data_IF_654139921573
#
_entry.id   IF_654139921573
#
_cell.length_a   1.000
_cell.length_b   1.000
_cell.length_c   1.000
_cell.angle_alpha   90.00
_cell.angle_beta   90.00
_cell.angle_gamma   90.00
#
_symmetry.space_group_name_H-M   'P 1'
#
loop_
_entity.id
_entity.type
_entity.pdbx_description
1 polymer ?
#
# COMPACT_ATOMS: atom_id res chain seq x y z
N UNK A 1 1.30 10.76 -45.99
CA UNK A 1 1.21 9.57 -45.65
C UNK A 1 3.18 9.27 -44.76
N UNK A 2 3.33 9.24 -43.40
CA UNK A 2 4.61 9.41 -42.91
C UNK A 2 4.48 10.04 -41.64
N UNK A 3 4.23 8.95 -40.72
CA UNK A 3 4.78 8.57 -39.52
C UNK A 3 4.77 9.78 -38.39
N UNK A 4 4.50 9.13 -37.18
CA UNK A 4 4.55 9.73 -36.00
C UNK A 4 3.77 9.07 -35.46
N UNK A 5 3.53 7.50 -34.87
CA UNK A 5 4.00 6.88 -33.74
C UNK A 5 3.85 7.67 -32.28
N UNK A 6 3.01 7.07 -31.83
CA UNK A 6 2.57 6.32 -30.52
C UNK A 6 3.61 6.66 -29.83
N UNK A 7 2.68 7.56 -28.37
CA UNK A 7 3.64 8.09 -27.67
C UNK A 7 2.42 8.65 -27.08
N UNK A 8 1.59 7.86 -26.18
CA UNK A 8 0.46 7.83 -24.99
C UNK A 8 0.50 7.03 -24.37
N UNK A 9 1.34 6.00 -24.39
CA UNK A 9 1.83 4.77 -23.38
C UNK A 9 2.53 5.37 -22.20
N UNK A 10 2.09 6.16 -21.39
CA UNK A 10 2.90 6.55 -20.25
C UNK A 10 2.47 7.28 -19.09
N UNK A 11 1.15 7.01 -18.68
CA UNK A 11 0.39 7.93 -17.68
C UNK A 11 -0.68 6.06 -16.55
N UNK A 12 0.16 5.37 -16.14
CA UNK A 12 -0.39 5.06 -15.04
C UNK A 12 0.04 3.49 -14.29
N UNK A 13 1.55 3.63 -14.16
CA UNK A 13 2.43 2.70 -13.43
C UNK A 13 2.07 3.23 -12.02
N UNK A 14 0.66 3.61 -11.32
CA UNK A 14 0.37 3.73 -10.31
C UNK A 14 0.10 2.83 -9.71
N UNK A 15 0.65 1.63 -10.01
CA UNK A 15 0.79 0.73 -9.03
C UNK A 15 1.76 0.09 -8.46
N UNK A 16 2.13 1.28 -7.48
CA UNK A 16 3.27 1.38 -6.28
C UNK A 16 2.04 0.19 -5.65
N UNK A 17 3.16 -1.48 -5.90
CA UNK A 17 2.81 -2.03 -4.87
C UNK A 17 3.81 -1.75 -3.79
N UNK A 18 2.90 -0.51 -2.80
CA UNK A 18 3.38 -0.21 -1.95
C UNK A 18 3.89 -1.56 -0.83
N UNK A 19 4.86 -2.17 -0.85
CA UNK A 19 5.70 -2.82 0.09
C UNK A 19 5.46 -2.11 1.42
N UNK A 20 4.30 -2.15 2.08
CA UNK A 20 3.99 -2.17 3.75
C UNK A 20 4.97 -2.68 4.22
N UNK A 21 5.42 -2.08 5.16
CA UNK A 21 7.26 -2.45 6.06
C UNK A 21 6.74 -4.08 5.97
N UNK A 22 7.85 -4.60 5.18
CA UNK A 22 8.08 -6.06 4.66
C UNK A 22 9.03 -6.67 5.62
N UNK A 23 7.66 -7.05 6.55
CA UNK A 23 8.11 -7.88 7.76
C UNK A 23 9.08 -6.84 8.65
N UNK A 24 8.25 -7.35 10.45
CA UNK A 24 9.04 -6.04 11.34
C UNK A 24 8.02 -5.91 12.72
N UNK A 25 8.69 -5.57 13.89
CA UNK A 25 7.79 -5.05 14.56
C UNK A 25 6.48 -4.00 14.89
N UNK A 26 5.22 -4.29 14.96
CA UNK A 26 4.10 -3.14 14.78
C UNK A 26 4.79 -2.13 16.03
N UNK A 27 5.36 -1.41 15.52
CA UNK A 27 6.11 -0.62 16.49
C UNK A 27 4.34 0.73 16.22
N UNK A 28 4.33 1.57 17.45
CA UNK A 28 3.26 2.70 17.35
C UNK A 28 3.59 3.22 15.51
N UNK A 29 4.93 3.57 15.54
CA UNK A 29 5.45 4.97 14.57
C UNK A 29 4.99 4.20 12.99
N UNK A 30 5.28 2.38 12.95
CA UNK A 30 5.00 2.07 12.21
C UNK A 30 3.53 1.72 11.78
N UNK A 31 2.94 1.55 12.60
CA UNK A 31 1.60 1.11 12.65
C UNK A 31 0.68 2.64 12.20
N UNK A 32 1.39 3.60 12.87
CA UNK A 32 0.57 4.95 12.78
C UNK A 32 0.65 5.31 10.97
N UNK A 33 2.49 5.19 10.89
CA UNK A 33 3.16 5.65 9.19
C UNK A 33 1.82 4.83 8.09
N UNK A 34 1.56 3.36 8.61
CA UNK A 34 0.54 2.31 7.74
C UNK A 34 -0.98 2.48 7.65
N UNK A 35 -0.98 3.77 8.99
CA UNK A 35 -2.44 3.76 9.14
C UNK A 35 -2.52 5.14 8.24
N UNK A 36 -1.71 5.92 8.45
CA UNK A 36 -1.77 7.35 7.36
C UNK A 36 -2.22 6.92 6.09
N UNK A 37 -1.12 5.84 5.38
CA UNK A 37 -0.93 5.73 3.70
C UNK A 37 -2.16 4.80 3.39
N UNK A 38 -2.72 4.13 4.30
CA UNK A 38 -3.82 3.49 3.93
C UNK A 38 -5.52 4.46 4.12
N UNK A 39 -5.44 5.45 5.05
CA UNK A 39 -6.19 6.11 5.05
C UNK A 39 -5.98 7.53 3.84
N UNK A 40 -5.45 7.90 3.86
CA UNK A 40 -4.53 8.26 2.31
C UNK A 40 -5.37 8.01 1.50
N UNK A 41 -5.94 6.45 0.67
CA UNK A 41 -5.93 5.87 -0.12
C UNK A 41 -8.13 5.55 0.37
N UNK A 42 -8.78 6.49 1.51
CA UNK A 42 -9.71 5.83 1.95
C UNK A 42 -9.98 4.57 2.53
N UNK A 43 -9.02 3.89 3.18
CA UNK A 43 -9.37 2.93 3.55
C UNK A 43 -8.85 2.96 5.31
N UNK A 44 -8.63 1.48 5.86
CA UNK A 44 -8.78 1.76 7.36
C UNK A 44 -7.61 0.21 7.51
N UNK A 45 -6.69 0.30 7.92
CA UNK A 45 -5.05 -0.61 8.33
C UNK A 45 -6.38 -1.78 9.25
N UNK A 46 -5.98 -2.85 9.15
CA UNK A 46 -6.82 -3.99 10.04
C UNK A 46 -5.48 -4.73 10.40
N UNK A 47 -6.04 -5.49 11.19
CA UNK A 47 -5.21 -6.41 11.51
C UNK A 47 -5.68 -7.54 10.54
N UNK A 48 -4.84 -8.62 9.84
CA UNK A 48 -5.66 -10.09 9.07
C UNK A 48 -5.88 -11.07 10.28
N UNK A 49 -6.74 -11.77 10.22
CA UNK A 49 -7.66 -12.47 10.77
C UNK A 49 -6.39 -13.45 11.13
N UNK A 50 -6.12 -13.95 12.83
CA UNK A 50 -5.68 -15.06 13.24
C UNK A 50 -4.38 -14.52 12.78
N UNK A 51 -3.74 -13.85 12.99
CA UNK A 51 -2.41 -13.09 12.89
C UNK A 51 -1.72 -12.56 13.60
N UNK A 52 -0.26 -12.45 13.90
CA UNK A 52 0.75 -12.11 14.96
C UNK A 52 0.11 -10.37 14.71
N UNK A 53 -0.50 -9.54 15.91
CA UNK A 53 -0.35 -8.18 16.22
C UNK A 53 1.00 -7.66 16.43
N UNK A 54 1.74 -8.54 16.50
CA UNK A 54 3.27 -8.26 16.43
C UNK A 54 4.28 -7.67 15.17
N UNK A 55 3.98 -8.22 14.50
CA UNK A 55 4.35 -8.43 12.99
C UNK A 55 3.09 -7.58 11.87
N UNK A 56 4.24 -6.03 11.78
CA UNK A 56 3.37 -4.65 10.92
C UNK A 56 3.20 -5.63 9.48
N UNK A 57 3.67 -6.59 9.19
CA UNK A 57 3.46 -7.22 7.57
C UNK A 57 1.79 -8.34 7.84
N UNK A 58 1.38 -8.52 9.01
CA UNK A 58 0.22 -8.55 9.24
C UNK A 58 -0.98 -7.90 8.99
N UNK A 59 -0.95 -6.54 8.98
CA UNK A 59 -1.79 -5.31 8.60
C UNK A 59 -1.93 -5.51 7.26
N UNK A 60 -3.51 -5.16 6.96
CA UNK A 60 -3.81 -5.18 6.20
C UNK A 60 -4.53 -3.77 6.03
N UNK A 61 -4.72 -3.18 4.49
CA UNK A 61 -5.61 -2.15 4.49
C UNK A 61 -6.70 -2.22 3.90
N UNK A 62 -8.38 -2.26 4.42
CA UNK A 62 -8.79 -2.20 3.72
C UNK A 62 -9.78 -1.46 3.94
N UNK A 63 -10.86 -1.73 2.11
CA UNK A 63 -11.15 0.16 1.47
C UNK A 63 -12.77 -0.21 2.24
N UNK A 64 -12.77 0.85 2.56
CA UNK A 64 -14.12 0.97 3.15
C UNK A 64 -15.63 0.86 2.07
#
# INVERSE_FOLDING_TARGET
MKTLIIVAAALSLCACAEAGPAGGVATYDALRQASQACEAKGGKLVLTKDSDSQDIGNYACERK
#
